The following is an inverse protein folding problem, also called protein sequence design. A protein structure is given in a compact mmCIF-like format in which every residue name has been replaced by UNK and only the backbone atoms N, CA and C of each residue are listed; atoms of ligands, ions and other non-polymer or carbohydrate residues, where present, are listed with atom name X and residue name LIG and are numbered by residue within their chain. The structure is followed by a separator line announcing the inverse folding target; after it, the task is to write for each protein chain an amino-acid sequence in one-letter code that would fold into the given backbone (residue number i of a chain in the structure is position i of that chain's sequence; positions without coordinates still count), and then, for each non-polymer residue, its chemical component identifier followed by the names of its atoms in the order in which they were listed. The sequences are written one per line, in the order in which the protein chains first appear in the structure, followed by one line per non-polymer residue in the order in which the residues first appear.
data_IF_813082641729
#
_entry.id   IF_813082641729
#
_cell.length_a   1.000
_cell.length_b   1.000
_cell.length_c   1.000
_cell.angle_alpha   90.00
_cell.angle_beta   90.00
_cell.angle_gamma   90.00
#
_symmetry.space_group_name_H-M   'P 1'
#
loop_
_entity.id
_entity.type
_entity.pdbx_description
1 polymer ?
#
# COMPACT_ATOMS: atom_id res chain seq x y z
N UNK A 1 -9.20 18.90 -19.52
CA UNK A 1 -9.27 20.30 -18.77
C UNK A 1 -9.80 19.96 -17.28
N UNK A 2 -9.75 18.57 -17.08
CA UNK A 2 -10.18 18.04 -15.76
C UNK A 2 -9.01 18.11 -14.65
N UNK A 3 -7.82 17.84 -15.43
CA UNK A 3 -6.27 17.75 -14.68
C UNK A 3 -5.80 19.07 -13.78
N UNK A 4 -6.48 20.00 -13.63
CA UNK A 4 -5.23 21.39 -12.87
C UNK A 4 -6.00 21.74 -11.96
N UNK A 5 -6.85 21.10 -11.11
CA UNK A 5 -7.74 21.33 -9.67
C UNK A 5 -7.43 20.39 -8.74
N UNK A 6 -5.87 20.10 -8.53
CA UNK A 6 -5.47 19.74 -6.98
C UNK A 6 -4.16 20.11 -6.43
N UNK A 7 -4.43 21.66 -7.43
CA UNK A 7 -3.49 22.87 -6.83
C UNK A 7 -4.36 23.88 -5.95
N UNK A 8 -5.19 23.13 -4.76
CA UNK A 8 -5.35 23.82 -3.47
C UNK A 8 -4.90 23.62 -2.07
N UNK A 9 -4.46 22.59 -2.29
CA UNK A 9 -3.86 22.28 -0.97
C UNK A 9 -1.97 22.18 -1.01
N UNK A 10 -1.94 22.75 -0.24
CA UNK A 10 -0.31 22.66 0.24
C UNK A 10 0.15 21.15 0.71
N UNK A 11 0.05 20.34 -0.33
CA UNK A 11 0.92 19.14 -0.60
C UNK A 11 2.02 19.07 -1.02
N UNK A 12 2.85 19.34 0.11
CA UNK A 12 4.45 19.32 0.26
C UNK A 12 4.78 18.88 -1.24
N UNK A 13 6.67 19.15 -2.03
CA UNK A 13 6.27 18.36 -3.46
C UNK A 13 6.28 16.55 -3.52
N UNK A 14 5.85 16.16 -4.42
CA UNK A 14 5.27 15.17 -4.33
C UNK A 14 6.34 14.18 -4.61
N UNK A 15 6.33 12.61 -3.82
CA UNK A 15 7.54 11.79 -4.54
C UNK A 15 7.17 11.17 -5.14
N UNK A 16 5.76 10.47 -5.12
CA UNK A 16 5.17 9.25 -5.79
C UNK A 16 3.91 10.24 -6.64
N UNK A 17 3.60 9.85 -7.92
CA UNK A 17 2.81 10.30 -8.13
C UNK A 17 1.75 9.38 -9.50
N UNK A 18 0.84 8.88 -9.54
CA UNK A 18 -0.16 8.38 -10.08
C UNK A 18 -0.83 8.97 -10.68
N UNK A 19 -1.48 8.49 -12.57
CA UNK A 19 -1.99 9.50 -13.08
C UNK A 19 -2.96 8.41 -13.93
N UNK A 20 -4.08 8.47 -13.77
CA UNK A 20 -4.93 7.40 -14.84
C UNK A 20 -4.52 5.69 -14.38
N UNK A 21 -3.70 5.27 -13.51
CA UNK A 21 -2.99 4.26 -13.75
C UNK A 21 -4.48 2.84 -14.06
N UNK A 22 -4.12 2.10 -14.72
CA UNK A 22 -4.48 0.80 -15.27
C UNK A 22 -4.19 -0.35 -15.11
N UNK A 23 -4.16 -1.59 -14.82
CA UNK A 23 -4.35 -2.96 -14.57
C UNK A 23 -5.19 -3.89 -14.61
N UNK A 24 -4.89 -4.38 -16.07
CA UNK A 24 -6.00 -5.20 -16.55
C UNK A 24 -5.44 -7.05 -16.76
N UNK A 25 -5.98 -7.42 -16.49
CA UNK A 25 -6.19 -9.24 -16.52
C UNK A 25 -6.90 -9.71 -17.70
N UNK A 26 -6.35 -10.47 -18.87
CA UNK A 26 -7.49 -11.56 -19.54
C UNK A 26 -7.69 -12.50 -19.20
N UNK A 27 -8.70 -13.08 -18.34
CA UNK A 27 -9.54 -14.52 -17.96
C UNK A 27 -10.09 -14.89 -18.37
N UNK A 28 -10.46 -15.88 -18.40
CA UNK A 28 -11.74 -16.57 -19.43
C UNK A 28 -12.83 -16.07 -19.38
N UNK A 29 -13.62 -15.45 -18.21
CA UNK A 29 -14.60 -14.42 -18.13
C UNK A 29 -14.61 -13.51 -19.23
N UNK A 30 -13.56 -12.63 -18.95
CA UNK A 30 -13.49 -11.30 -19.58
C UNK A 30 -12.65 -10.53 -18.85
N UNK A 31 -11.91 -9.57 -19.11
CA UNK A 31 -11.34 -8.85 -18.52
C UNK A 31 -11.53 -8.08 -17.00
N UNK A 32 -10.44 -8.64 -16.21
CA UNK A 32 -10.63 -8.13 -14.90
C UNK A 32 -9.89 -6.95 -14.97
N UNK A 33 -10.66 -6.00 -14.40
CA UNK A 33 -10.25 -4.37 -13.81
C UNK A 33 -9.52 -4.26 -12.65
N UNK A 34 -8.82 -4.54 -12.42
CA UNK A 34 -8.21 -4.81 -10.77
C UNK A 34 -7.66 -3.63 -10.58
N UNK A 35 -7.05 -2.75 -11.51
CA UNK A 35 -6.54 -1.40 -11.33
C UNK A 35 -7.09 -0.70 -12.06
N UNK A 36 -8.09 0.27 -12.17
CA UNK A 36 -9.39 1.16 -13.17
C UNK A 36 -9.49 2.41 -12.19
N UNK A 37 -8.50 2.94 -13.13
CA UNK A 37 -8.28 4.80 -13.56
C UNK A 37 -7.92 5.42 -11.64
N UNK A 38 -6.46 4.67 -11.22
CA UNK A 38 -6.89 5.62 -9.86
C UNK A 38 -5.70 6.90 -10.04
N UNK A 39 -5.98 7.82 -9.38
CA UNK A 39 -4.41 8.96 -9.50
C UNK A 39 -4.90 9.08 -8.00
N UNK A 40 -3.41 9.61 -7.90
CA UNK A 40 -3.30 9.86 -6.32
C UNK A 40 -1.71 10.71 -6.45
N UNK A 41 -1.49 11.20 -5.37
CA UNK A 41 0.01 11.62 -5.24
C UNK A 41 0.50 11.51 -3.74
N UNK A 42 1.73 10.89 -3.49
CA UNK A 42 1.98 10.83 -1.82
C UNK A 42 3.53 11.48 -1.94
N UNK A 43 3.06 12.53 -0.91
CA UNK A 43 4.20 13.73 -0.40
C UNK A 43 5.54 12.87 -0.01
N UNK A 44 6.56 13.27 0.05
CA UNK A 44 7.69 12.97 0.54
C UNK A 44 7.50 13.04 1.80
N UNK A 45 7.71 11.85 2.68
CA UNK A 45 8.18 11.75 4.22
C UNK A 45 6.56 11.38 4.74
N UNK A 46 6.16 11.11 4.27
CA UNK A 46 4.37 10.99 4.52
C UNK A 46 4.06 9.52 4.30
N UNK A 47 2.88 9.32 5.07
CA UNK A 47 2.54 7.32 4.43
C UNK A 47 0.88 7.68 4.17
N UNK A 48 0.56 7.03 2.88
CA UNK A 48 -0.18 7.16 2.11
C UNK A 48 -0.73 5.21 2.93
N UNK A 49 -2.13 5.11 3.84
CA UNK A 49 -2.90 4.16 3.78
C UNK A 49 -3.98 3.77 2.75
N UNK A 50 -4.16 2.36 1.97
CA UNK A 50 -4.80 1.90 0.94
C UNK A 50 -5.46 0.96 1.91
N UNK A 51 -6.68 0.88 2.08
CA UNK A 51 -7.66 0.15 2.67
C UNK A 51 -8.85 -0.26 1.69
N UNK A 52 -9.21 -1.41 2.06
CA UNK A 52 -10.51 -2.09 1.46
C UNK A 52 -10.21 -3.31 2.05
N UNK A 53 -11.51 -4.16 1.58
CA UNK A 53 -11.91 -5.50 1.14
C UNK A 53 -10.81 -6.50 0.35
N UNK A 54 -10.44 -7.78 1.51
CA UNK A 54 -9.66 -8.57 0.13
C UNK A 54 -9.80 -8.45 -1.09
N UNK A 55 -9.24 -8.88 -2.15
CA UNK A 55 -9.59 -8.93 -3.48
C UNK A 55 -10.08 -7.68 -4.40
N UNK A 56 -9.87 -6.31 -3.43
CA UNK A 56 -10.67 -5.05 -3.97
C UNK A 56 -9.39 -4.27 -5.04
N UNK A 57 -7.98 -5.41 -5.11
CA UNK A 57 -7.05 -4.81 -6.03
C UNK A 57 -5.74 -3.96 -5.20
N UNK A 58 -5.77 -3.42 -4.06
CA UNK A 58 -4.30 -2.85 -3.29
C UNK A 58 -3.13 -3.75 -3.77
N UNK A 59 -2.58 -5.08 -3.41
CA UNK A 59 -1.95 -5.82 -3.82
C UNK A 59 -0.93 -5.46 -5.67
N UNK A 60 -2.21 -5.55 -5.92
CA UNK A 60 -2.02 -5.10 -7.30
C UNK A 60 -1.99 -3.38 -7.96
N UNK A 61 -2.18 -2.76 -7.01
CA UNK A 61 -1.71 -1.64 -6.82
C UNK A 61 -0.43 -0.96 -6.55
N UNK A 62 -0.32 -1.71 -5.64
CA UNK A 62 1.01 -1.78 -5.18
C UNK A 62 2.51 -2.19 -6.13
N UNK A 63 2.03 -3.65 -6.55
CA UNK A 63 3.14 -3.83 -7.37
C UNK A 63 3.01 -3.59 -9.12
N UNK A 64 1.95 -2.96 -9.22
CA UNK A 64 1.67 -2.08 -10.57
C UNK A 64 2.72 -0.72 -10.73
N UNK A 65 2.38 0.22 -9.51
CA UNK A 65 3.15 1.08 -8.83
C UNK A 65 4.24 0.74 -8.48
N UNK A 66 5.41 0.18 -8.30
CA UNK A 66 6.43 -0.48 -8.50
C UNK A 66 7.08 -0.84 -9.60
N UNK A 67 6.08 -1.37 -10.60
CA UNK A 67 6.17 -1.92 -11.94
C UNK A 67 7.07 -2.73 -11.94
N UNK A 68 6.29 -4.06 -10.75
CA UNK A 68 6.60 -5.37 -10.70
C UNK A 68 5.25 -6.00 -11.74
N UNK A 69 4.37 -5.31 -11.78
CA UNK A 69 3.62 -6.14 -12.86
C UNK A 69 3.46 -4.53 -13.83
N UNK A 70 3.55 -4.79 -15.39
CA UNK A 70 3.89 -3.92 -16.25
C UNK A 70 1.59 -3.00 -16.31
N UNK A 71 1.93 -2.23 -16.45
CA UNK A 71 0.80 -1.35 -16.22
C UNK A 71 0.14 -1.57 -17.63
N UNK A 72 -1.29 -1.81 -17.64
CA UNK A 72 -1.97 -1.51 -18.74
C UNK A 72 -2.57 0.04 -19.59
N UNK A 73 -2.30 1.28 -18.97
CA UNK A 73 -2.59 2.59 -19.28
C UNK A 73 -2.07 3.01 -17.71
N UNK A 74 -1.81 4.82 -18.33
CA UNK A 74 -1.34 5.49 -17.05
C UNK A 74 -0.02 6.04 -16.88
N UNK A 75 0.15 6.70 -15.35
CA UNK A 75 1.85 7.09 -15.39
C UNK A 75 1.93 7.02 -14.34
N UNK A 76 3.36 6.42 -14.16
CA UNK A 76 3.83 6.54 -12.35
C UNK A 76 5.01 7.28 -12.50
N UNK A 77 4.94 8.62 -11.77
CA UNK A 77 6.00 9.56 -11.88
C UNK A 77 6.61 9.15 -10.45
N UNK A 78 8.01 9.36 -10.23
CA UNK A 78 8.90 9.43 -9.60
C UNK A 78 9.49 10.64 -9.38
N UNK A 79 9.47 12.13 -8.14
CA UNK A 79 9.76 13.25 -8.37
C UNK A 79 9.78 13.54 -9.75
N UNK A 80 8.69 13.29 -10.61
CA UNK A 80 8.26 14.04 -11.57
C UNK A 80 8.63 13.35 -13.45
N UNK A 81 9.35 12.35 -12.83
CA UNK A 81 10.00 10.78 -13.95
C UNK A 81 9.18 9.76 -14.16
N UNK A 82 8.25 9.50 -15.63
CA UNK A 82 7.63 8.84 -15.55
C UNK A 82 8.52 7.40 -15.73
N UNK A 83 8.22 6.40 -14.76
CA UNK A 83 9.00 5.37 -14.66
C UNK A 83 8.44 4.11 -15.60
N UNK A 84 7.65 4.29 -16.17
CA UNK A 84 7.07 3.53 -17.23
C UNK A 84 8.28 3.92 -18.54
N UNK A 85 8.60 5.11 -18.54
CA UNK A 85 9.55 4.95 -19.88
C UNK A 85 10.85 4.96 -19.63
N UNK A 86 11.49 4.29 -18.71
CA UNK A 86 12.79 3.68 -18.29
C UNK A 86 12.95 2.71 -18.84
N UNK A 87 14.04 2.43 -19.43
CA UNK A 87 14.93 1.26 -19.70
C UNK A 87 15.52 0.62 -18.84
N UNK A 88 15.87 -0.72 -19.24
CA UNK A 88 15.78 -1.75 -18.28
C UNK A 88 17.45 -1.36 -17.35
N UNK A 89 18.31 -0.38 -17.98
CA UNK A 89 19.36 -0.45 -16.84
C UNK A 89 18.69 1.01 -15.61
N UNK A 90 18.12 2.06 -16.43
CA UNK A 90 17.61 2.73 -15.60
C UNK A 90 16.16 2.67 -14.70
N UNK A 91 15.65 1.33 -14.47
CA UNK A 91 14.78 0.64 -13.84
C UNK A 91 15.62 0.08 -12.46
N UNK A 92 16.70 -0.34 -12.73
CA UNK A 92 17.81 -1.25 -11.89
C UNK A 92 18.16 0.12 -11.05
N UNK A 93 18.26 0.95 -11.30
CA UNK A 93 18.73 2.41 -10.77
C UNK A 93 17.46 2.88 -9.60
N UNK A 94 16.36 2.83 -10.46
CA UNK A 94 15.38 2.99 -9.80
C UNK A 94 14.53 2.02 -8.77
N UNK A 95 15.15 0.75 -8.86
CA UNK A 95 15.03 -0.51 -8.19
C UNK A 95 15.85 -0.44 -6.71
N UNK A 96 16.34 0.58 -6.54
CA UNK A 96 17.07 0.98 -5.73
C UNK A 96 16.41 2.09 -4.93
N UNK A 97 15.62 2.90 -5.28
CA UNK A 97 14.64 3.79 -4.92
C UNK A 97 13.27 3.83 -4.04
N UNK A 98 13.23 2.68 -4.51
CA UNK A 98 11.10 1.89 -4.60
C UNK A 98 11.48 0.63 -4.23
N UNK A 99 11.14 -0.05 -2.90
CA UNK A 99 11.09 -1.51 -2.18
C UNK A 99 9.53 -1.86 -2.25
N UNK A 100 9.26 -3.31 -1.84
CA UNK A 100 8.48 -3.39 -1.27
C UNK A 100 8.55 -4.29 -0.23
N UNK A 101 7.35 -4.21 1.14
CA UNK A 101 7.39 -5.25 1.72
C UNK A 101 6.50 -6.16 1.73
N UNK A 102 6.91 -7.25 1.46
CA UNK A 102 5.72 -8.15 1.25
C UNK A 102 4.94 -8.82 2.88
N UNK A 103 3.78 -9.05 2.01
CA UNK A 103 2.51 -10.01 3.12
C UNK A 103 2.90 -11.00 3.72
N UNK A 104 3.42 -11.89 3.46
CA UNK A 104 4.14 -13.38 3.90
C UNK A 104 5.14 -13.56 3.90
N UNK A 105 5.89 -13.38 5.24
CA UNK A 105 7.08 -13.30 5.01
C UNK A 105 7.91 -14.81 5.42
N UNK A 106 7.15 -15.50 4.85
CA UNK A 106 7.45 -17.74 4.68
C UNK A 106 7.47 -17.25 3.08
N UNK A 107 6.67 -17.11 2.32
CA UNK A 107 7.10 -17.27 1.16
C UNK A 107 7.60 -15.96 0.50
N UNK A 108 7.97 -14.60 1.11
CA UNK A 108 9.05 -14.11 0.33
C UNK A 108 10.82 -14.31 0.52
N UNK A 109 10.69 -15.21 1.64
CA UNK A 109 12.32 -15.38 1.74
C UNK A 109 12.71 -16.85 1.26
N UNK A 110 13.66 -16.47 0.71
CA UNK A 110 14.36 -18.11 0.09
C UNK A 110 15.11 -18.84 0.85
N UNK A 111 13.98 -20.35 1.43
CA UNK A 111 14.32 -21.18 2.50
C UNK A 111 15.85 -21.78 2.68
N UNK A 112 16.66 -21.75 1.29
CA UNK A 112 17.67 -22.18 1.02
C UNK A 112 19.14 -21.46 1.41
N UNK A 113 18.85 -20.00 1.69
CA UNK A 113 19.74 -18.76 1.68
C UNK A 113 19.53 -18.74 3.58
N UNK A 114 20.42 -17.78 3.93
CA UNK A 114 20.82 -17.78 5.51
C UNK A 114 20.37 -15.91 5.33
N UNK A 115 19.70 -15.88 7.04
CA UNK A 115 19.30 -14.42 6.69
C UNK A 115 20.32 -13.31 5.91
N UNK A 116 22.06 -13.41 6.34
CA UNK A 116 23.15 -12.40 6.08
C UNK A 116 22.49 -12.65 4.37
N UNK A 117 22.85 -13.64 4.07
CA UNK A 117 22.78 -13.75 2.46
C UNK A 117 21.30 -13.13 1.88
N UNK A 118 20.37 -13.30 2.70
CA UNK A 118 19.23 -12.59 1.85
C UNK A 118 19.42 -11.31 2.16
N UNK A 119 19.69 -10.29 3.45
CA UNK A 119 19.63 -8.95 3.35
C UNK A 119 20.92 -8.46 2.76
N UNK A 120 22.09 -9.06 2.09
CA UNK A 120 23.08 -9.07 0.93
C UNK A 120 22.62 -9.15 -0.49
N UNK A 121 21.76 -9.88 -0.87
CA UNK A 121 21.26 -10.15 -1.98
C UNK A 121 20.83 -8.89 -2.61
N UNK A 122 20.30 -8.10 -2.55
CA UNK A 122 20.00 -6.74 -3.46
C UNK A 122 21.03 -6.10 -3.00
N UNK A 123 21.78 -5.27 -2.30
CA UNK A 123 23.56 -5.29 -2.45
C UNK A 123 24.22 -5.50 -3.30
N UNK A 124 24.07 -6.97 -3.29
CA UNK A 124 24.75 -7.50 -4.54
C UNK A 124 24.17 -7.22 -5.69
N UNK A 125 22.84 -7.45 -6.09
CA UNK A 125 22.36 -7.13 -7.32
C UNK A 125 22.08 -6.39 -7.85
N UNK A 126 22.35 -5.52 -7.23
CA UNK A 126 22.07 -3.73 -7.41
C UNK A 126 23.68 -3.32 -7.76
N UNK A 127 24.66 -3.73 -7.82
CA UNK A 127 25.93 -3.75 -7.27
C UNK A 127 26.21 -1.94 -6.60
N UNK A 128 25.94 -2.19 -5.43
CA UNK A 128 25.90 -0.85 -4.65
C UNK A 128 27.13 -1.12 -4.04
N UNK A 129 27.67 -2.06 -3.24
CA UNK A 129 29.30 -2.48 -2.90
C UNK A 129 29.33 -3.66 -3.69
N UNK A 130 30.78 -4.18 -3.39
CA UNK A 130 31.82 -4.87 -4.35
C UNK A 130 33.05 -5.73 -2.95
N UNK A 131 33.15 -5.34 -1.70
CA UNK A 131 34.09 -5.56 -0.82
C UNK A 131 32.61 -6.59 -0.28
N UNK A 132 33.72 -7.97 0.18
CA UNK A 132 32.76 -8.48 0.97
C UNK A 132 32.71 -8.04 2.75
N UNK A 133 33.84 -7.38 2.97
CA UNK A 133 33.89 -6.49 4.69
C UNK A 133 32.39 -5.95 4.47
N UNK A 134 32.77 -4.57 2.64
CA UNK A 134 31.68 -3.66 3.37
C UNK A 134 30.57 -3.97 2.91
N UNK A 135 29.62 -5.23 2.68
CA UNK A 135 29.10 -5.96 2.86
C UNK A 135 28.58 -6.80 3.85
N UNK A 136 29.43 -7.11 4.77
CA UNK A 136 29.29 -7.53 5.65
C UNK A 136 28.30 -6.66 6.99
N UNK A 137 29.31 -5.43 6.83
CA UNK A 137 29.48 -4.40 7.64
C UNK A 137 28.10 -3.51 7.32
N UNK A 138 27.33 -3.50 6.58
CA UNK A 138 26.31 -3.12 5.84
C UNK A 138 25.12 -4.27 6.69
N UNK A 139 25.12 -5.10 6.56
CA UNK A 139 24.30 -6.38 6.43
C UNK A 139 23.92 -6.53 7.95
N UNK A 140 25.41 -6.23 9.00
CA UNK A 140 25.43 -6.19 10.36
C UNK A 140 24.75 -4.97 11.22
N UNK A 141 25.15 -4.01 10.28
CA UNK A 141 24.02 -2.72 11.00
C UNK A 141 22.70 -2.55 10.56
N UNK A 142 21.91 -3.34 9.10
CA UNK A 142 20.86 -3.44 8.95
C UNK A 142 20.33 -4.64 10.25
N UNK A 143 20.92 -5.40 9.99
CA UNK A 143 20.73 -6.41 11.49
C UNK A 143 20.28 -5.59 12.83
N UNK A 144 21.09 -4.76 12.86
CA UNK A 144 20.85 -4.12 13.95
C UNK A 144 20.03 -3.27 14.27
N UNK A 145 19.81 -2.15 13.07
CA UNK A 145 18.69 -1.22 12.82
C UNK A 145 17.32 -1.80 12.83
N UNK A 146 17.22 -2.94 12.37
CA UNK A 146 15.73 -4.31 12.54
C UNK A 146 15.37 -4.77 13.89
N UNK A 147 16.61 -5.07 14.90
CA UNK A 147 16.67 -5.78 15.95
C UNK A 147 16.55 -6.97 15.91
N UNK A 148 17.64 -7.49 15.01
CA UNK A 148 17.76 -8.90 14.70
C UNK A 148 19.00 -9.17 15.34
N UNK A 149 19.17 -9.80 16.23
CA UNK A 149 20.48 -10.29 16.99
C UNK A 149 21.35 -11.09 15.95
N UNK A 150 22.94 -10.39 15.85
CA UNK A 150 23.76 -10.85 15.49
C UNK A 150 23.88 -12.64 14.94
N UNK A 151 23.72 -13.73 16.38
CA UNK A 151 23.86 -14.87 16.59
C UNK A 151 22.90 -15.02 15.14
N UNK A 152 21.75 -14.46 14.54
CA UNK A 152 20.94 -15.05 13.84
C UNK A 152 21.36 -14.96 12.11
N UNK A 153 22.41 -14.48 11.98
CA UNK A 153 23.16 -14.06 11.11
C UNK A 153 23.07 -15.33 10.03
N UNK A 154 23.63 -16.59 10.29
CA UNK A 154 23.58 -17.69 9.99
C UNK A 154 22.69 -18.68 9.85
N UNK A 155 21.66 -18.43 10.38
CA UNK A 155 20.26 -18.98 10.66
C UNK A 155 19.67 -18.72 9.28
N UNK A 156 18.83 -20.27 9.04
CA UNK A 156 17.77 -20.22 8.04
C UNK A 156 16.79 -19.44 8.21
N UNK A 157 15.37 -18.98 7.29
CA UNK A 157 14.12 -18.59 7.71
C UNK A 157 13.61 -19.49 8.25
N UNK A 158 13.22 -20.56 8.34
CA UNK A 158 12.38 -21.80 8.97
C UNK A 158 12.83 -22.03 10.50
N UNK A 159 13.94 -21.67 10.35
CA UNK A 159 14.17 -21.41 12.24
C UNK A 159 13.69 -19.89 13.51
N UNK A 160 13.21 -19.48 12.35
CA UNK A 160 12.75 -18.02 13.58
C UNK A 160 11.59 -18.02 13.26
N UNK A 161 10.75 -17.07 13.63
CA UNK A 161 9.21 -17.04 14.16
C UNK A 161 8.90 -15.80 13.06
N UNK A 162 7.52 -15.46 12.84
CA UNK A 162 7.14 -14.87 11.88
C UNK A 162 7.66 -13.55 12.30
N UNK A 163 7.34 -12.64 13.48
CA UNK A 163 8.03 -11.30 13.45
C UNK A 163 9.90 -11.42 13.26
N UNK A 164 10.18 -11.99 13.42
CA UNK A 164 12.16 -11.87 12.58
C UNK A 164 11.99 -12.29 11.53
N UNK A 165 11.40 -13.39 11.08
CA UNK A 165 11.18 -13.44 9.19
C UNK A 165 10.85 -11.92 8.75
N UNK A 166 9.50 -10.85 9.23
CA UNK A 166 9.49 -9.82 9.08
C UNK A 166 10.40 -8.98 8.83
N UNK A 167 11.24 -8.74 10.10
CA UNK A 167 12.16 -8.11 10.14
C UNK A 167 13.58 -8.29 9.33
N UNK A 168 13.47 -9.49 9.00
CA UNK A 168 14.65 -9.92 7.89
C UNK A 168 13.74 -9.32 6.49
N UNK A 169 12.76 -9.31 5.57
CA UNK A 169 12.02 -8.76 4.89
C UNK A 169 11.97 -6.87 5.07
N UNK A 170 12.47 -6.42 5.95
CA UNK A 170 12.62 -5.37 6.47
C UNK A 170 13.79 -4.62 5.74
N UNK A 171 14.69 -5.43 6.99
CA UNK A 171 16.44 -5.25 6.42
C UNK A 171 16.18 -5.31 5.35
N UNK A 172 15.88 -6.47 4.46
CA UNK A 172 16.45 -6.50 3.17
C UNK A 172 15.93 -5.49 2.06
N UNK A 173 14.48 -4.77 2.21
CA UNK A 173 14.16 -3.69 1.83
C UNK A 173 15.26 -2.64 1.99
N UNK A 174 15.60 -1.98 3.13
CA UNK A 174 16.50 -1.00 3.61
C UNK A 174 18.02 -1.61 2.81
N UNK A 175 18.36 -2.30 2.63
CA UNK A 175 19.20 -2.55 2.21
C UNK A 175 20.20 -1.64 1.41
N UNK A 176 19.11 -1.07 0.10
CA UNK A 176 19.47 -0.40 -1.12
C UNK A 176 19.11 1.29 -0.65
N UNK A 177 19.05 1.70 0.36
CA UNK A 177 18.53 2.80 0.60
C UNK A 177 17.40 3.81 -0.36
N UNK A 178 16.30 2.97 0.24
CA UNK A 178 15.31 3.18 -0.42
C UNK A 178 14.87 4.97 -0.21
N UNK A 179 13.78 5.69 -1.32
CA UNK A 179 13.27 6.81 -0.52
C UNK A 179 11.94 6.17 0.06
N UNK A 180 11.44 5.31 -1.04
CA UNK A 180 9.91 4.84 -0.91
C UNK A 180 9.79 3.30 -1.09
N UNK A 181 8.72 3.03 0.24
CA UNK A 181 8.68 1.61 0.06
C UNK A 181 6.94 1.15 0.23
N UNK A 182 6.46 0.30 -0.60
CA UNK A 182 4.95 -0.14 -0.49
C UNK A 182 4.86 -1.12 0.42
N UNK A 183 4.42 -1.31 1.63
CA UNK A 183 4.12 -2.18 2.66
C UNK A 183 2.82 -2.83 2.25
N UNK A 184 2.93 -4.20 1.68
CA UNK A 184 1.80 -4.69 1.55
C UNK A 184 1.00 -5.77 2.71
N UNK A 185 0.29 -5.17 3.32
CA UNK A 185 0.20 -5.95 4.51
C UNK A 185 1.01 -6.50 5.61
N UNK A 186 1.78 -5.81 5.83
CA UNK A 186 3.11 -6.02 6.34
C UNK A 186 3.12 -6.56 7.87
N UNK A 187 2.21 -6.79 9.11
CA UNK A 187 1.33 -6.90 9.85
C UNK A 187 0.02 -8.16 10.06
N UNK A 188 -0.42 -8.62 8.75
CA UNK A 188 -1.40 -9.18 8.95
C UNK A 188 -1.50 -10.60 9.43
N UNK A 189 -0.19 -11.29 9.08
CA UNK A 189 0.48 -12.89 9.60
C UNK A 189 0.31 -12.67 10.89
N UNK A 190 0.68 -11.47 12.03
CA UNK A 190 1.51 -11.69 13.27
C UNK A 190 0.70 -11.52 14.37
N UNK A 191 0.74 -11.99 15.36
CA UNK A 191 0.05 -11.57 16.97
C UNK A 191 0.35 -10.16 17.46
N UNK A 192 -0.93 -10.03 17.45
CA UNK A 192 -1.42 -8.54 17.89
C UNK A 192 -0.07 -7.86 18.36
N UNK A 193 0.62 -8.58 19.36
CA UNK A 193 1.36 -7.65 19.99
C UNK A 193 3.22 -7.55 19.44
N UNK A 194 3.10 -8.17 18.32
CA UNK A 194 4.12 -8.41 17.02
C UNK A 194 3.78 -7.46 16.66
N UNK A 195 2.54 -7.25 15.93
CA UNK A 195 2.13 -6.32 14.80
C UNK A 195 2.30 -4.85 15.19
N UNK A 196 2.27 -4.85 16.52
CA UNK A 196 2.60 -3.34 17.58
C UNK A 196 3.81 -2.74 17.64
N UNK A 197 4.93 -4.37 17.74
CA UNK A 197 6.08 -3.80 17.14
C UNK A 197 6.69 -3.56 15.79
N UNK A 198 6.19 -4.20 14.80
CA UNK A 198 6.57 -3.90 13.79
C UNK A 198 6.10 -2.75 12.99
N UNK A 199 4.96 -2.59 13.80
CA UNK A 199 4.23 -1.22 12.88
C UNK A 199 4.97 0.45 13.98
N UNK A 200 5.77 -0.13 15.06
CA UNK A 200 6.26 0.81 15.97
C UNK A 200 7.76 0.99 14.77
N UNK A 201 8.40 0.34 14.71
CA UNK A 201 9.88 -0.58 13.99
C UNK A 201 9.78 0.39 12.70
N UNK A 202 8.16 0.58 11.81
CA UNK A 202 8.16 1.08 10.34
C UNK A 202 8.20 2.50 10.91
N UNK A 203 7.63 2.99 11.54
CA UNK A 203 7.38 4.36 11.82
C UNK A 203 8.96 4.85 12.59
N UNK A 204 9.36 4.28 12.99
CA UNK A 204 10.70 4.82 13.79
C UNK A 204 11.97 4.74 12.42
N UNK A 205 11.62 3.79 11.64
CA UNK A 205 12.60 3.80 10.60
C UNK A 205 12.41 5.45 9.21
N UNK A 206 10.39 5.28 8.94
CA UNK A 206 10.37 6.15 8.38
C UNK A 206 11.28 8.00 8.89
N UNK A 207 10.78 7.86 10.28
CA UNK A 207 11.82 9.23 10.97
C UNK A 207 13.00 9.13 11.22
N UNK A 208 13.73 8.68 11.12
CA UNK A 208 14.74 8.30 10.92
C UNK A 208 15.67 8.30 9.61
N UNK A 209 15.45 7.37 8.30
CA UNK A 209 15.36 7.56 7.23
C UNK A 209 14.35 8.58 6.18
N UNK A 210 13.61 9.45 6.32
CA UNK A 210 13.17 9.97 6.02
C UNK A 210 12.07 9.29 4.79
N UNK A 211 11.37 7.82 4.92
CA UNK A 211 11.14 7.43 4.25
C UNK A 211 9.40 7.81 4.11
N UNK A 212 8.99 7.48 2.79
CA UNK A 212 8.07 7.78 2.45
C UNK A 212 6.97 6.41 1.91
N UNK A 213 6.28 6.00 2.47
CA UNK A 213 4.99 4.58 2.93
C UNK A 213 3.57 4.57 1.95
N UNK A 214 3.68 3.44 1.30
CA UNK A 214 2.29 3.02 0.65
C UNK A 214 1.59 1.86 1.54
N UNK A 215 1.27 2.28 2.48
CA UNK A 215 0.98 1.07 3.64
C UNK A 215 -0.51 0.47 3.02
N UNK A 216 -0.39 -0.92 2.65
CA UNK A 216 -1.83 -1.72 2.23
C UNK A 216 -2.16 -2.49 3.62
N UNK A 217 -3.56 -2.30 3.69
CA UNK A 217 -3.78 -3.16 4.90
C UNK A 217 -5.47 -3.10 4.63
N UNK A 218 -6.16 -4.43 5.15
CA UNK A 218 -7.68 -4.11 5.34
C UNK A 218 -7.91 -3.88 7.01
N UNK A 219 -7.26 -3.54 7.55
CA UNK A 219 -7.04 -3.06 8.93
C UNK A 219 -7.24 -1.12 9.33
N UNK A 220 -8.61 -0.95 9.11
CA UNK A 220 -9.12 0.45 9.83
C UNK A 220 -7.99 0.81 10.63
N UNK A 221 -8.13 0.11 11.92
CA UNK A 221 -7.46 0.92 13.31
C UNK A 221 -5.62 0.73 13.05
N UNK A 222 -5.12 -0.04 11.97
CA UNK A 222 -3.95 0.04 11.67
C UNK A 222 -3.40 1.28 10.90
N UNK A 223 -4.46 1.14 10.22
CA UNK A 223 -4.04 2.72 8.95
C UNK A 223 -4.30 4.00 10.01
N UNK A 224 -5.56 4.44 10.25
CA UNK A 224 -5.79 5.18 11.42
C UNK A 224 -4.64 5.76 12.08
N UNK A 225 -3.36 4.80 12.59
CA UNK A 225 -2.24 4.56 13.37
C UNK A 225 -0.91 5.20 12.97
N UNK A 226 -0.95 4.64 11.39
CA UNK A 226 0.48 5.16 10.71
C UNK A 226 0.14 6.08 9.56
N UNK A 227 -1.28 6.42 9.19
CA UNK A 227 -1.46 7.40 7.93
C UNK A 227 -1.65 8.52 7.94
N UNK A 228 -1.17 9.32 7.00
CA UNK A 228 -1.56 11.23 7.23
C UNK A 228 -2.49 10.96 6.34
N UNK A 229 -2.60 10.14 5.13
CA UNK A 229 -3.80 10.09 3.96
C UNK A 229 -4.36 8.68 3.83
N UNK A 230 -5.34 8.48 3.81
CA UNK A 230 -5.71 7.52 3.13
C UNK A 230 -6.81 7.17 2.04
N UNK A 231 -6.45 5.77 1.10
CA UNK A 231 -7.27 5.84 0.06
C UNK A 231 -8.14 4.34 0.13
N UNK A 232 -9.62 4.78 0.44
CA UNK A 232 -10.45 3.69 0.36
C UNK A 232 -10.45 3.01 -1.02
N UNK A 233 -10.02 1.58 -1.20
CA UNK A 233 -10.27 1.40 -2.63
C UNK A 233 -11.50 -0.11 -2.38
N UNK A 234 -12.07 0.06 -3.79
CA UNK A 234 -13.59 -0.89 -3.62
C UNK A 234 -13.60 -1.75 -5.18
N UNK A 235 -12.49 -3.11 -5.53
CA UNK A 235 -13.44 -3.61 -6.72
C UNK A 235 -12.37 -2.71 -7.75
N UNK A 236 -11.68 -2.32 -7.68
CA UNK A 236 -10.19 -1.30 -8.62
C UNK A 236 -10.45 -0.14 -8.48
N UNK A 237 -11.06 0.26 -7.73
CA UNK A 237 -11.25 1.77 -7.81
C UNK A 237 -11.29 2.52 -6.82
N UNK A 238 -10.36 4.03 -6.80
CA UNK A 238 -10.53 4.32 -5.37
C UNK A 238 -12.22 4.98 -5.33
N UNK A 239 -12.67 5.22 -4.46
CA UNK A 239 -13.74 5.50 -3.70
C UNK A 239 -13.97 6.59 -2.70
N UNK A 240 -12.92 6.79 -2.11
CA UNK A 240 -12.89 7.78 -1.27
C UNK A 240 -11.43 8.11 -0.88
N UNK A 241 -10.71 9.37 -0.56
CA UNK A 241 -9.74 10.45 -0.53
C UNK A 241 -9.42 10.96 0.21
N UNK A 242 -8.81 11.23 1.50
CA UNK A 242 -8.72 12.22 2.21
C UNK A 242 -7.96 11.96 3.44
N UNK A 243 -7.43 13.20 3.91
CA UNK A 243 -6.89 13.07 5.44
C UNK A 243 -7.13 11.61 6.00
N UNK A 244 -6.42 11.34 7.14
CA UNK A 244 -6.70 10.45 8.19
C UNK A 244 -7.86 10.83 8.92
N UNK A 245 -7.50 12.17 9.89
CA UNK A 245 -8.63 12.60 10.79
C UNK A 245 -9.73 12.63 10.13
N UNK A 246 -9.80 13.22 9.05
CA UNK A 246 -11.09 13.81 8.35
C UNK A 246 -11.96 12.84 7.79
N UNK A 247 -10.91 12.01 7.29
CA UNK A 247 -11.91 10.33 6.92
C UNK A 247 -12.82 9.61 8.36
N UNK A 248 -11.80 9.37 9.40
CA UNK A 248 -12.72 8.91 10.23
C UNK A 248 -14.01 9.81 11.03
N UNK A 249 -13.55 11.25 10.85
CA UNK A 249 -14.44 12.14 11.82
C UNK A 249 -15.82 12.43 10.79
N UNK A 250 -15.87 12.38 9.21
CA UNK A 250 -16.16 12.41 8.20
C UNK A 250 -16.40 11.43 6.90
N UNK A 251 -16.32 10.08 7.37
CA UNK A 251 -16.78 9.48 6.19
C UNK A 251 -18.28 9.34 5.29
N UNK A 252 -17.54 10.00 3.73
CA UNK A 252 -18.74 10.55 2.99
C UNK A 252 -19.57 9.27 2.24
N UNK A 253 -18.33 8.09 1.52
CA UNK A 253 -18.95 7.04 0.60
C UNK A 253 -19.56 5.97 1.74
N UNK A 254 -20.81 4.64 1.55
CA UNK A 254 -21.67 4.50 2.25
C UNK A 254 -20.09 3.00 2.57
N UNK A 255 -19.47 2.92 1.67
CA UNK A 255 -18.43 1.69 2.14
C UNK A 255 -17.34 2.05 2.58
N UNK A 256 -17.19 2.64 2.90
CA UNK A 256 -16.15 3.64 4.07
C UNK A 256 -17.02 3.61 5.21
N UNK A 257 -18.34 4.01 5.38
CA UNK A 257 -18.75 4.29 6.42
C UNK A 257 -18.84 2.82 7.13
N UNK A 258 -19.21 1.80 6.13
CA UNK A 258 -19.23 0.64 6.28
C UNK A 258 -18.13 -0.26 7.09
N UNK A 259 -16.94 0.36 6.68
CA UNK A 259 -16.13 -0.15 7.11
C UNK A 259 -15.09 0.24 8.33
N UNK A 260 -15.89 1.75 8.83
CA UNK A 260 -15.47 2.41 10.41
C UNK A 260 -16.18 1.69 11.11
N UNK A 261 -17.68 1.11 10.68
CA UNK A 261 -18.58 0.79 11.77
C UNK A 261 -18.37 -1.20 12.09
N UNK A 262 -17.17 -1.61 11.28
CA UNK A 262 -16.50 -2.91 11.70
C UNK A 262 -15.61 -2.65 12.36
N UNK A 263 -14.82 -1.53 12.73
CA UNK A 263 -14.05 -1.55 14.32
C UNK A 263 -14.44 -1.88 15.19
N UNK A 264 -14.17 -2.53 15.85
CA UNK A 264 -14.82 -2.56 17.49
C UNK A 264 -14.63 -2.00 18.51
N UNK A 265 -15.58 -1.36 19.21
CA UNK A 265 -15.80 -0.07 20.11
C UNK A 265 -15.54 -0.65 21.57
N UNK A 266 -14.63 -0.78 22.54
CA UNK A 266 -13.93 -0.50 23.56
C UNK A 266 -15.50 -0.61 24.40
N UNK A 267 -16.49 0.89 23.94
CA UNK A 267 -16.77 1.59 25.17
C UNK A 267 -18.62 1.25 24.77
N UNK A 268 -19.21 0.51 25.84
CA UNK A 268 -20.57 0.51 25.50
C UNK A 268 -21.48 1.51 25.34
N UNK A 269 -21.73 2.80 25.62
CA UNK A 269 -21.92 3.50 25.01
C UNK A 269 -22.40 4.26 24.21
N UNK A 270 -21.52 3.52 23.31
CA UNK A 270 -22.81 4.01 21.14
C UNK A 270 -22.69 3.10 20.49
N UNK A 271 -22.94 2.27 21.03
CA UNK A 271 -24.30 0.88 20.87
C UNK A 271 -25.80 1.31 20.52
N UNK A 272 -25.74 2.37 20.26
CA UNK A 272 -27.12 3.23 19.79
C UNK A 272 -27.19 3.29 18.39
N UNK A 273 -26.64 3.05 17.90
CA UNK A 273 -26.10 3.43 16.11
C UNK A 273 -26.11 2.24 15.06
N UNK A 274 -27.40 1.73 14.92
CA UNK A 274 -27.39 0.66 13.81
C UNK A 274 -26.33 0.48 12.71
N UNK A 275 -25.51 -0.58 13.02
CA UNK A 275 -23.93 -0.80 12.33
C UNK A 275 -24.33 -0.91 10.95
N UNK A 276 -23.58 0.26 9.76
CA UNK A 276 -23.72 -0.29 8.62
C UNK A 276 -23.51 -1.52 8.30
N UNK A 277 -24.31 -2.33 7.85
CA UNK A 277 -23.81 -3.79 7.51
C UNK A 277 -24.05 -4.23 6.17
N UNK A 278 -22.25 -4.20 5.76
CA UNK A 278 -22.82 -4.54 4.08
C UNK A 278 -23.16 -5.97 3.39
N UNK A 279 -24.51 -5.98 3.00
CA UNK A 279 -24.88 -6.98 2.64
C UNK A 279 -24.12 -6.98 0.97
N UNK A 280 -24.73 -8.57 0.82
CA UNK A 280 -24.58 -9.21 -0.22
C UNK A 280 -22.88 -9.91 -0.80
N UNK A 281 -22.56 -10.76 -1.54
CA UNK A 281 -21.27 -10.98 -2.33
C UNK A 281 -20.46 -10.17 -2.68
N UNK A 282 -19.23 -10.32 -2.62
CA UNK A 282 -18.29 -9.36 -3.27
C UNK A 282 -18.49 -10.04 -4.50
N UNK A 283 -18.13 -9.05 -5.88
CA UNK A 283 -18.22 -9.36 -6.89
C UNK A 283 -16.80 -8.89 -7.80
N UNK A 284 -16.49 -9.84 -8.62
CA UNK A 284 -15.20 -9.27 -9.28
C UNK A 284 -15.61 -8.72 -10.29
N UNK A 285 -14.44 -7.64 -10.88
CA UNK A 285 -14.67 -6.14 -11.57
C UNK A 285 -14.38 -7.14 -13.15
N UNK A 286 -14.84 -8.16 -13.30
CA UNK A 286 -15.25 -8.99 -14.50
C UNK A 286 -15.66 -8.00 -15.60
N UNK A 287 -15.44 -7.54 -16.82
CA UNK A 287 -16.14 -6.45 -17.63
C UNK A 287 -17.10 -5.64 -16.88
N UNK A 288 -16.77 -5.09 -15.83
CA UNK A 288 -17.44 -4.29 -14.87
C UNK A 288 -18.44 -3.13 -15.54
N UNK A 289 -19.53 -3.08 -15.55
CA UNK A 289 -20.89 -2.37 -16.22
C UNK A 289 -20.44 -0.83 -15.79
N UNK A 290 -21.10 0.42 -16.63
CA UNK A 290 -20.50 1.40 -16.37
C UNK A 290 -21.59 1.71 -14.74
N UNK A 291 -21.31 2.78 -13.58
CA UNK A 291 -21.80 3.00 -12.38
C UNK A 291 -21.11 2.93 -11.89
N UNK A 292 -21.62 3.04 -10.48
CA UNK A 292 -21.01 2.50 -8.92
C UNK A 292 -20.77 1.16 -8.89
N UNK A 293 -19.97 0.76 -8.69
CA UNK A 293 -19.44 -0.73 -8.42
C UNK A 293 -20.01 -1.25 -7.31
N UNK A 294 -20.11 -0.28 -5.86
CA UNK A 294 -20.91 -0.82 -4.89
C UNK A 294 -22.39 -0.26 -4.82
N UNK A 295 -22.94 -0.32 -5.97
CA UNK A 295 -24.73 -0.20 -5.98
C UNK A 295 -25.12 -1.35 -5.76
N UNK A 296 -24.61 -2.29 -6.28
CA UNK A 296 -25.19 -3.63 -5.56
C UNK A 296 -25.53 -4.14 -4.17
N UNK A 297 -24.34 -3.09 -3.18
CA UNK A 297 -24.69 -3.64 -2.04
C UNK A 297 -24.99 -2.19 -1.20
N UNK A 298 -25.43 -1.30 -2.08
CA UNK A 298 -25.34 -0.32 -1.11
C UNK A 298 -26.95 0.61 -0.99
N UNK A 299 -27.31 0.69 0.24
CA UNK A 299 -28.59 0.88 0.88
C UNK A 299 -29.07 1.82 0.58
N UNK A 300 -28.34 3.22 -0.25
CA UNK A 300 -28.86 4.26 -0.82
C UNK A 300 -28.57 4.55 -2.24
N UNK A 301 -28.67 2.92 -3.06
CA UNK A 301 -28.36 3.30 -4.31
C UNK A 301 -29.51 3.35 -5.03
N UNK A 302 -29.67 4.22 -6.02
CA UNK A 302 -30.63 4.77 -7.39
C UNK A 302 -30.28 4.28 -8.20
N UNK A 303 -31.19 4.76 -9.40
CA UNK A 303 -31.07 4.57 -10.83
C UNK A 303 -30.06 5.30 -11.09
N UNK A 304 -29.92 6.34 -10.70
CA UNK A 304 -28.59 7.76 -11.18
C UNK A 304 -27.19 6.59 -10.80
N UNK A 305 -27.07 5.86 -9.92
CA UNK A 305 -25.61 4.76 -9.30
C UNK A 305 -25.62 4.07 -10.76
N UNK A 306 -26.31 4.10 -11.39
CA UNK A 306 -25.75 2.76 -12.48
C UNK A 306 -26.06 3.28 -14.21
N UNK A 307 -26.24 4.84 -14.35
CA UNK A 307 -26.25 5.04 -15.54
C UNK A 307 -24.72 5.42 -16.13
N UNK A 308 -23.66 6.11 -15.57
CA UNK A 308 -22.92 6.27 -15.70
C UNK A 308 -21.36 6.00 -14.75
N UNK A 309 -20.20 5.87 -15.03
CA UNK A 309 -19.13 5.60 -14.61
C UNK A 309 -19.08 7.52 -13.59
N UNK A 310 -19.11 6.84 -12.01
CA UNK A 310 -18.58 8.07 -10.88
C UNK A 310 -17.26 8.55 -10.72
N UNK A 311 -16.68 9.71 -10.70
CA UNK A 311 -15.62 10.21 -10.62
C UNK A 311 -15.37 10.36 -9.32
N UNK A 312 -14.15 10.55 -8.86
CA UNK A 312 -13.29 11.15 -7.55
C UNK A 312 -13.59 12.43 -7.68
N UNK A 313 -14.33 13.18 -7.16
CA UNK A 313 -14.97 14.67 -7.03
C UNK A 313 -14.29 14.95 -5.53
N UNK A 314 -14.01 16.28 -5.65
CA UNK A 314 -13.39 17.61 -4.27
C UNK A 314 -14.95 17.26 -3.73
N UNK A 315 -15.23 17.00 -2.95
CA UNK A 315 -16.53 17.62 -2.11
C UNK A 315 -16.18 18.61 -0.80
N UNK A 316 -14.95 18.29 -0.15
CA UNK A 316 -14.38 19.46 0.91
C UNK A 316 -13.51 19.47 0.54
N UNK A 317 -12.38 20.66 0.74
CA UNK A 317 -11.18 20.83 0.74
C UNK A 317 -10.27 19.54 1.09
N UNK A 318 -9.82 18.86 0.02
CA UNK A 318 -8.52 17.78 0.50
C UNK A 318 -9.40 16.57 0.97
N UNK A 319 -10.73 16.55 0.19
CA UNK A 319 -11.76 15.21 0.61
C UNK A 319 -12.42 14.96 -0.37
N UNK A 320 -12.15 14.23 -1.25
CA UNK A 320 -12.77 13.63 -2.35
C UNK A 320 -13.74 12.70 -2.17
N UNK A 321 -14.40 12.10 -2.60
CA UNK A 321 -15.25 11.03 -2.96
C UNK A 321 -16.18 10.69 -4.17
N UNK A 322 -16.09 9.46 -4.66
CA UNK A 322 -16.37 8.87 -5.82
C UNK A 322 -18.22 8.50 -5.56
N UNK A 323 -18.76 9.20 -5.37
CA UNK A 323 -20.43 8.77 -5.04
C UNK A 323 -21.56 9.76 -5.37
#
# INVERSE_FOLDING_TARGET
GATDKMDGIDMGTPLIEIKHLKKYFRTQRGMLHAVDDISFSIPEGETLGVVGESGCGKSTLGRTLLRLLEPTDGEVLYKGENILECNKEQMRVMRTKMQMIFQDPYASLDPRMTVSNIIAEPIKVCRLLHSENEINEKVNGLMETVGLAPRFANAYPHELDGGRRQRIGIARALAVDPKFIVCDEPVSALDVSIQAQILNLLMDLQEQHNLTYMFITHDMSVVKHISNRIAVMYLGQCVEFSETEELFNNPMHPYTQALLDAIPIPELSERSREPHIIKGEISNPINPKPGCRFASRCPYASEACSMQDIQLNEVTPGHFVAC
#
